data_IF_562741056932
#
_entry.id   IF_562741056932
#
_cell.length_a   1.000
_cell.length_b   1.000
_cell.length_c   1.000
_cell.angle_alpha   90.00
_cell.angle_beta   90.00
_cell.angle_gamma   90.00
#
_symmetry.space_group_name_H-M   'P 1'
#
loop_
_entity.id
_entity.type
_entity.pdbx_description
1 polymer ?
#
# COMPACT_ATOMS: atom_id res chain seq x y z
N UNK A 1 5.56 -15.08 14.40
CA UNK A 1 4.91 -14.63 14.91
C UNK A 1 5.74 -13.98 16.28
N UNK A 2 5.21 -12.42 15.86
CA UNK A 2 5.98 -11.54 16.96
C UNK A 2 4.84 -10.99 17.91
N UNK A 3 4.47 -11.57 19.28
CA UNK A 3 4.04 -10.93 20.48
C UNK A 3 4.04 -9.66 20.72
N UNK A 4 3.21 -8.65 21.25
CA UNK A 4 3.68 -7.86 21.45
C UNK A 4 3.66 -7.49 22.90
N UNK A 5 4.75 -7.21 23.70
CA UNK A 5 5.19 -7.23 24.55
C UNK A 5 4.63 -5.93 24.89
N UNK A 6 4.36 -5.65 26.15
CA UNK A 6 4.28 -3.86 26.96
C UNK A 6 5.47 -4.25 28.28
N UNK A 7 6.66 -3.19 28.73
CA UNK A 7 7.03 -2.61 29.88
C UNK A 7 6.04 -2.61 31.10
N UNK A 8 5.91 -3.41 31.88
CA UNK A 8 4.79 -2.90 33.56
C UNK A 8 6.06 -2.10 34.26
N UNK A 9 4.98 -1.65 35.03
CA UNK A 9 5.38 -0.33 35.66
C UNK A 9 7.15 -0.74 36.59
N UNK A 10 7.08 -1.99 36.83
CA UNK A 10 8.04 -3.03 37.63
C UNK A 10 8.97 -3.10 36.53
N UNK A 11 9.55 -3.16 35.46
CA UNK A 11 10.42 -2.76 34.48
C UNK A 11 10.34 -4.06 33.94
N UNK A 12 9.71 -5.20 33.97
CA UNK A 12 9.25 -6.37 32.85
C UNK A 12 8.60 -6.24 31.96
N UNK A 13 9.34 -7.07 31.14
CA UNK A 13 8.27 -7.63 29.86
C UNK A 13 7.45 -8.39 30.12
N UNK A 14 6.20 -7.94 29.25
CA UNK A 14 5.10 -8.59 29.63
C UNK A 14 4.24 -9.25 28.41
N UNK A 15 3.48 -10.15 27.71
CA UNK A 15 3.59 -10.58 26.57
C UNK A 15 1.90 -10.66 26.01
N UNK A 16 1.21 -9.93 27.17
CA UNK A 16 -0.22 -9.28 27.53
C UNK A 16 -0.69 -7.84 26.89
N UNK A 17 0.44 -7.30 26.38
CA UNK A 17 0.25 -5.77 25.81
C UNK A 17 -1.45 -5.90 25.39
N UNK A 18 -1.85 -6.69 24.44
CA UNK A 18 -2.90 -6.87 23.40
C UNK A 18 -3.94 -7.19 24.75
N UNK A 19 -4.08 -7.38 25.80
CA UNK A 19 -4.98 -7.73 26.85
C UNK A 19 -5.57 -5.39 27.32
N UNK A 20 -4.86 -5.26 27.09
CA UNK A 20 -4.94 -3.84 27.72
C UNK A 20 -4.95 -2.75 26.61
N UNK A 21 -4.38 -2.94 25.78
CA UNK A 21 -4.34 -2.37 24.65
C UNK A 21 -5.70 -2.70 23.33
N UNK A 22 -6.63 -2.70 22.95
CA UNK A 22 -7.78 -3.07 22.41
C UNK A 22 -7.24 -3.04 20.54
N UNK A 23 -5.80 -2.88 20.52
CA UNK A 23 -5.51 -2.74 18.93
C UNK A 23 -5.24 -4.66 18.81
N UNK A 24 -6.13 -5.40 17.93
CA UNK A 24 -5.99 -6.59 17.99
C UNK A 24 -4.65 -6.60 16.48
N UNK A 25 -3.70 -7.00 16.65
CA UNK A 25 -2.40 -7.13 15.58
C UNK A 25 -2.18 -6.78 14.43
N UNK A 26 -2.33 -5.62 14.06
CA UNK A 26 -2.88 -5.43 12.72
C UNK A 26 -2.32 -3.84 12.71
N UNK A 27 -1.69 -3.09 13.48
CA UNK A 27 -0.96 -1.97 12.87
C UNK A 27 0.18 -2.03 12.58
N UNK A 28 0.14 -2.85 10.79
CA UNK A 28 0.86 -2.94 10.18
C UNK A 28 1.45 -1.78 9.18
N UNK A 29 2.49 -1.11 9.81
CA UNK A 29 3.42 -0.50 8.65
C UNK A 29 3.25 -1.14 7.28
N UNK A 30 3.03 -0.92 6.25
CA UNK A 30 2.52 -1.91 5.14
C UNK A 30 3.92 -2.26 4.05
N UNK A 31 5.30 -1.72 5.12
CA UNK A 31 6.40 -2.00 4.74
C UNK A 31 7.53 -1.62 5.97
N UNK A 32 8.84 -2.13 5.79
CA UNK A 32 9.79 -2.30 6.72
C UNK A 32 9.20 -2.31 8.45
N UNK A 33 8.81 -3.16 8.78
CA UNK A 33 8.47 -2.97 10.43
C UNK A 33 10.02 -2.79 11.35
N UNK A 34 10.75 -3.19 10.96
CA UNK A 34 12.38 -2.94 11.81
C UNK A 34 12.40 -2.12 11.69
N UNK A 35 12.76 -1.07 10.70
CA UNK A 35 12.82 0.09 10.16
C UNK A 35 11.82 1.20 10.56
N UNK A 36 10.45 0.68 10.65
CA UNK A 36 9.59 1.88 11.44
C UNK A 36 9.50 1.60 12.94
N UNK A 37 10.20 0.63 13.60
CA UNK A 37 9.89 0.63 14.98
C UNK A 37 11.47 1.28 15.06
N UNK A 38 12.80 0.57 14.78
CA UNK A 38 14.07 1.62 15.02
C UNK A 38 13.61 3.36 14.94
N UNK A 39 12.91 3.60 13.67
CA UNK A 39 12.39 5.27 13.35
C UNK A 39 11.81 5.89 15.06
N UNK A 40 10.64 5.14 15.20
CA UNK A 40 10.02 5.27 16.89
C UNK A 40 10.96 5.66 17.73
N UNK A 41 11.56 4.18 18.10
CA UNK A 41 12.36 4.25 19.17
C UNK A 41 13.85 5.87 18.86
N UNK A 42 14.29 6.10 18.02
CA UNK A 42 15.36 6.60 17.84
C UNK A 42 14.60 8.59 17.48
N UNK A 43 13.37 8.73 17.51
CA UNK A 43 12.77 9.72 17.39
C UNK A 43 11.92 10.16 18.51
N UNK A 44 11.67 9.41 19.45
CA UNK A 44 10.77 9.62 20.43
C UNK A 44 11.59 9.01 21.95
N UNK A 45 12.41 8.68 21.63
CA UNK A 45 14.17 8.03 22.97
C UNK A 45 14.38 9.57 23.55
N UNK A 46 14.77 10.49 22.75
CA UNK A 46 15.49 11.70 23.49
C UNK A 46 14.10 13.28 23.52
N UNK A 47 12.87 12.71 22.98
CA UNK A 47 11.83 13.96 22.96
C UNK A 47 11.00 12.98 22.91
N UNK A 48 10.09 12.06 24.22
CA UNK A 48 9.01 11.69 23.94
C UNK A 48 7.69 12.01 23.92
N UNK A 49 6.93 11.21 23.64
CA UNK A 49 5.35 12.00 23.48
C UNK A 49 4.96 11.84 25.16
N UNK A 50 4.98 13.04 25.53
CA UNK A 50 4.02 13.98 27.06
C UNK A 50 2.61 13.51 26.96
N UNK A 51 2.06 14.02 25.70
CA UNK A 51 0.49 14.10 25.84
C UNK A 51 -0.04 13.53 24.12
N UNK A 52 -1.31 13.08 24.32
CA UNK A 52 -2.16 13.12 23.29
C UNK A 52 -3.64 13.25 23.18
N UNK A 53 -3.66 14.05 22.58
CA UNK A 53 -5.31 14.55 22.04
C UNK A 53 -5.44 13.87 20.76
N UNK A 54 -7.04 13.95 20.74
CA UNK A 54 -7.70 12.98 19.96
C UNK A 54 -8.80 13.65 19.59
N UNK A 55 -9.23 14.08 18.55
CA UNK A 55 -10.53 15.03 18.40
C UNK A 55 -11.86 14.24 17.53
N UNK A 56 -12.66 14.58 16.95
CA UNK A 56 -14.00 14.00 16.57
C UNK A 56 -13.54 13.38 15.40
N UNK A 57 -14.46 12.16 15.33
CA UNK A 57 -14.42 11.58 14.10
C UNK A 57 -14.61 12.35 12.69
N UNK A 58 -14.58 12.05 12.10
CA UNK A 58 -14.86 13.10 10.46
C UNK A 58 -14.75 11.97 9.23
N UNK A 59 -15.93 12.13 8.21
CA UNK A 59 -15.24 10.90 6.79
C UNK A 59 -13.69 11.84 6.36
N UNK A 60 -12.70 11.09 6.33
CA UNK A 60 -11.35 11.66 5.99
C UNK A 60 -11.56 11.83 4.03
N UNK A 61 -11.04 13.21 3.55
CA UNK A 61 -11.04 13.57 2.10
C UNK A 61 -10.17 12.18 1.40
N UNK A 62 -9.02 11.98 2.55
CA UNK A 62 -7.46 10.95 1.41
C UNK A 62 -7.99 9.92 1.14
N UNK A 63 -7.37 9.46 -0.29
CA UNK A 63 -7.91 8.40 -1.03
C UNK A 63 -7.06 7.03 -0.17
N UNK A 64 -7.19 6.16 0.76
CA UNK A 64 -6.47 5.28 1.18
C UNK A 64 -6.67 3.94 0.81
N UNK A 65 -6.39 3.21 -0.31
CA UNK A 65 -6.37 1.94 -0.80
C UNK A 65 -7.69 2.51 -2.23
N UNK A 66 -7.49 3.12 -2.64
CA UNK A 66 -8.10 3.76 -3.70
C UNK A 66 -10.04 4.09 -3.07
N UNK A 67 -9.85 4.14 -1.90
CA UNK A 67 -11.15 4.48 -0.92
C UNK A 67 -11.28 6.00 -0.54
N UNK A 68 -12.20 6.85 -0.38
CA UNK A 68 -12.42 8.10 0.25
C UNK A 68 -13.14 7.96 1.27
N UNK A 69 -13.42 8.85 2.19
CA UNK A 69 -14.71 8.33 3.48
C UNK A 69 -14.44 7.41 4.20
N UNK A 70 -12.85 7.19 4.45
CA UNK A 70 -12.52 6.90 5.61
C UNK A 70 -13.33 7.40 7.06
N UNK A 71 -13.90 6.83 8.04
CA UNK A 71 -13.51 7.05 9.34
C UNK A 71 -11.70 7.67 9.78
N UNK A 72 -12.25 9.19 10.06
CA UNK A 72 -11.07 9.44 10.23
C UNK A 72 -11.37 10.32 11.51
N UNK A 73 -9.78 10.34 12.80
CA UNK A 73 -10.02 11.61 13.95
C UNK A 73 -8.62 11.77 13.83
N UNK A 74 -9.04 13.11 14.23
CA UNK A 74 -7.81 13.96 14.11
C UNK A 74 -6.88 13.86 15.39
N UNK A 75 -5.32 13.93 15.41
CA UNK A 75 -4.36 13.80 16.47
C UNK A 75 -3.44 15.07 16.65
N UNK A 76 -3.04 14.83 17.89
CA UNK A 76 -1.84 16.29 18.47
C UNK A 76 -1.64 15.10 19.37
N UNK A 77 0.11 14.87 19.59
CA UNK A 77 0.90 14.31 19.88
C UNK A 77 1.70 15.77 20.25
N UNK A 78 2.06 16.02 21.75
CA UNK A 78 3.13 17.29 22.10
C UNK A 78 4.41 15.79 22.71
N UNK A 79 5.62 16.82 22.65
CA UNK A 79 7.04 15.86 22.93
C UNK A 79 6.97 16.24 23.90
N UNK A 80 8.30 16.17 25.06
CA UNK A 80 8.33 16.97 25.99
C UNK A 80 8.91 17.97 25.88
N UNK A 81 10.01 18.50 24.99
CA UNK A 81 10.54 19.70 24.53
C UNK A 81 9.01 20.64 24.41
N UNK A 82 8.09 20.26 24.29
CA UNK A 82 6.70 21.11 24.14
C UNK A 82 6.42 21.26 22.70
N UNK A 83 7.54 20.85 21.51
CA UNK A 83 6.81 20.42 20.06
C UNK A 83 5.84 19.20 19.76
N UNK A 84 5.00 19.90 18.67
CA UNK A 84 3.47 19.08 18.61
C UNK A 84 4.03 18.54 17.28
N UNK A 85 2.73 17.63 17.35
CA UNK A 85 2.38 16.56 15.87
C UNK A 85 1.38 16.45 15.86
N UNK A 86 0.91 16.91 14.55
CA UNK A 86 -0.81 16.68 14.54
C UNK A 86 -0.94 16.19 13.11
N UNK A 87 -1.88 15.26 12.89
CA UNK A 87 -2.32 14.23 11.88
C UNK A 87 -3.80 14.11 11.87
N UNK A 88 -4.11 13.02 10.76
CA UNK A 88 -5.41 12.66 10.68
C UNK A 88 -5.17 10.94 10.85
N UNK A 89 -5.48 10.07 11.64
CA UNK A 89 -5.43 8.46 11.62
C UNK A 89 -6.90 8.22 11.36
N UNK A 90 -6.90 7.45 9.44
CA UNK A 90 -7.76 7.01 9.33
C UNK A 90 -7.67 5.55 10.33
N UNK A 91 -9.16 5.02 10.36
CA UNK A 91 -9.55 3.69 10.73
C UNK A 91 -10.76 2.78 10.15
N UNK A 92 -10.45 1.53 9.93
CA UNK A 92 -11.31 0.95 9.75
C UNK A 92 -12.06 -0.19 10.38
N UNK A 93 -13.51 -0.64 10.63
CA UNK A 93 -13.91 -2.01 11.46
C UNK A 93 -13.71 -2.94 10.62
N UNK A 94 -13.30 -3.97 11.41
CA UNK A 94 -12.82 -4.86 10.75
C UNK A 94 -13.24 -6.21 11.95
N UNK A 95 -13.40 -7.34 10.70
CA UNK A 95 -13.54 -8.64 12.03
C UNK A 95 -13.00 -9.95 11.83
N UNK A 96 -11.72 -9.89 12.92
CA UNK A 96 -10.89 -10.90 12.18
C UNK A 96 -11.39 -12.09 13.42
N UNK A 97 -11.13 -13.76 13.20
CA UNK A 97 -11.70 -14.41 14.06
C UNK A 97 -13.33 -14.41 14.60
N UNK A 98 -13.91 -13.69 13.72
CA UNK A 98 -15.47 -13.45 14.28
C UNK A 98 -15.82 -12.18 14.98
N UNK A 99 -14.55 -11.23 15.58
CA UNK A 99 -14.30 -10.39 16.67
C UNK A 99 -14.36 -9.14 16.14
N UNK A 100 -15.22 -8.29 16.17
CA UNK A 100 -15.13 -7.02 15.28
C UNK A 100 -14.18 -6.24 15.86
N UNK A 101 -13.34 -5.26 15.22
CA UNK A 101 -12.39 -4.32 16.21
C UNK A 101 -12.11 -3.22 14.93
N UNK A 102 -11.94 -2.14 15.48
CA UNK A 102 -11.41 -0.92 14.64
C UNK A 102 -9.55 -0.94 14.63
N UNK A 103 -9.02 -0.73 13.41
CA UNK A 103 -8.12 -0.89 12.99
C UNK A 103 -7.47 0.18 12.60
N UNK A 104 -6.32 1.04 12.98
CA UNK A 104 -5.57 2.14 11.83
C UNK A 104 -5.64 1.60 10.10
N UNK A 105 -5.79 2.60 9.21
CA UNK A 105 -5.34 2.10 8.04
C UNK A 105 -4.13 2.99 7.81
N UNK A 106 -3.89 3.49 8.05
CA UNK A 106 -2.17 3.93 7.84
C UNK A 106 -1.81 4.35 9.19
N UNK A 107 -0.39 4.70 9.20
CA UNK A 107 0.63 4.69 10.18
C UNK A 107 0.83 6.05 10.88
N UNK A 108 1.45 6.65 11.88
CA UNK A 108 2.36 7.42 11.91
C UNK A 108 3.27 7.46 10.79
N UNK A 109 3.45 7.45 9.91
CA UNK A 109 4.04 7.24 8.89
C UNK A 109 4.90 8.41 8.70
N UNK A 110 5.00 9.18 9.51
CA UNK A 110 6.43 10.45 9.50
C UNK A 110 7.58 9.78 8.83
N UNK A 111 7.84 9.02 8.89
CA UNK A 111 9.40 8.56 8.25
C UNK A 111 8.91 8.65 7.10
N UNK A 112 8.29 8.46 6.26
CA UNK A 112 7.94 8.75 5.00
C UNK A 112 7.83 10.24 4.45
N UNK A 113 7.41 11.03 5.40
CA UNK A 113 7.34 12.01 4.98
C UNK A 113 8.36 13.13 4.88
N UNK A 114 10.09 12.54 6.26
CA UNK A 114 11.21 12.92 6.43
C UNK A 114 12.02 12.43 5.27
N UNK A 115 11.98 10.95 5.02
CA UNK A 115 13.06 10.72 3.63
C UNK A 115 12.35 11.37 2.45
N UNK A 116 11.71 12.23 2.47
CA UNK A 116 10.74 12.69 0.85
C UNK A 116 11.73 13.95 1.17
N UNK A 117 12.67 14.91 1.94
CA UNK A 117 12.67 16.30 2.10
C UNK A 117 11.95 17.18 2.87
N UNK A 118 10.86 17.13 2.93
CA UNK A 118 9.67 17.36 3.64
C UNK A 118 10.05 17.84 5.07
N UNK A 119 10.97 19.00 5.94
CA UNK A 119 10.98 19.02 7.23
C UNK A 119 9.64 19.07 8.06
N UNK A 120 9.42 18.54 9.23
CA UNK A 120 8.24 18.36 9.82
C UNK A 120 8.33 20.22 10.04
N UNK A 121 7.01 20.39 9.47
CA UNK A 121 6.60 21.82 9.48
C UNK A 121 6.71 22.21 11.14
N UNK A 122 7.18 23.98 11.35
CA UNK A 122 7.54 24.61 12.05
C UNK A 122 5.63 24.56 12.85
N UNK A 123 5.70 24.56 14.10
CA UNK A 123 4.49 24.94 14.91
C UNK A 123 3.90 25.78 14.65
N UNK A 124 2.65 25.84 14.19
CA UNK A 124 2.03 27.23 13.48
C UNK A 124 1.20 27.15 14.78
N UNK A 125 1.32 27.98 15.78
CA UNK A 125 0.55 28.42 17.01
C UNK A 125 -0.72 29.02 16.84
N UNK A 126 -1.41 27.84 16.47
CA UNK A 126 -3.13 28.34 15.95
C UNK A 126 -4.02 27.96 17.19
N UNK A 127 -3.78 29.38 18.34
CA UNK A 127 -4.43 28.98 19.41
C UNK A 127 -6.50 29.21 18.89
N UNK A 128 -6.93 28.10 18.26
CA UNK A 128 -8.48 28.09 18.22
C UNK A 128 -8.67 26.60 17.50
N UNK A 129 -9.52 26.06 18.48
CA UNK A 129 -9.86 24.50 17.69
C UNK A 129 -10.79 24.17 17.48
N UNK A 130 -11.61 25.74 16.54
CA UNK A 130 -12.67 25.26 15.79
C UNK A 130 -12.47 26.11 14.62
N UNK A 131 -13.21 25.00 13.83
CA UNK A 131 -12.64 25.50 12.10
C UNK A 131 -12.00 25.16 11.57
N UNK A 132 -11.51 24.36 10.90
CA UNK A 132 -10.87 23.94 10.04
C UNK A 132 -11.41 23.71 8.65
N UNK A 133 -11.20 24.69 7.77
CA UNK A 133 -11.98 24.94 6.47
C UNK A 133 -11.20 24.73 5.62
N UNK A 134 -11.04 23.81 4.41
CA UNK A 134 -10.01 23.30 3.85
C UNK A 134 -9.76 24.38 2.73
N UNK A 135 -8.14 24.36 2.20
CA UNK A 135 -7.60 25.26 1.25
C UNK A 135 -7.14 24.69 0.35
N UNK A 136 -6.92 24.44 -1.26
CA UNK A 136 -6.24 23.80 -1.94
C UNK A 136 -5.04 24.25 -2.45
N UNK A 137 -4.42 23.40 -3.03
CA UNK A 137 -2.90 23.74 -3.18
C UNK A 137 -2.83 22.36 -4.50
N UNK A 138 -3.10 22.83 -6.04
CA UNK A 138 -2.51 22.26 -6.98
C UNK A 138 -1.33 22.58 -7.36
N UNK A 139 -0.42 21.07 -7.65
CA UNK A 139 1.12 21.45 -7.90
C UNK A 139 0.33 20.50 -8.95
N UNK A 140 1.24 20.54 -10.06
CA UNK A 140 1.15 19.81 -11.35
C UNK A 140 1.86 19.08 -11.15
N UNK A 141 0.97 17.51 -11.94
CA UNK A 141 1.13 16.34 -11.56
C UNK A 141 2.72 16.06 -12.64
N UNK A 142 3.74 15.57 -12.59
CA UNK A 142 4.62 15.45 -13.65
C UNK A 142 4.08 14.01 -13.87
N UNK A 143 4.43 13.32 -15.36
CA UNK A 143 3.79 12.57 -16.02
C UNK A 143 4.34 11.10 -15.41
N UNK A 144 4.86 10.55 -14.23
CA UNK A 144 5.29 9.64 -13.68
C UNK A 144 4.05 9.09 -13.12
N UNK A 145 3.40 9.24 -12.43
CA UNK A 145 2.75 8.62 -11.43
C UNK A 145 1.27 8.45 -11.88
N UNK A 146 0.83 7.30 -12.95
CA UNK A 146 -0.49 6.90 -13.57
C UNK A 146 -0.81 6.27 -12.22
N UNK A 147 -1.96 6.68 -11.29
CA UNK A 147 -2.78 6.08 -10.33
C UNK A 147 -3.09 4.51 -10.82
N UNK A 148 -2.63 3.64 -10.17
CA UNK A 148 -3.42 2.10 -10.22
C UNK A 148 -5.26 2.60 -10.64
N UNK A 149 -5.85 1.80 -12.03
CA UNK A 149 -6.91 1.61 -12.33
C UNK A 149 -7.54 0.24 -11.63
N UNK A 150 -8.35 -0.11 -11.03
CA UNK A 150 -9.16 -1.23 -11.00
C UNK A 150 -10.46 -1.22 -11.09
N UNK A 151 -10.88 -0.40 -11.68
CA UNK A 151 -12.38 0.24 -11.68
C UNK A 151 -13.17 -1.29 -12.70
N UNK A 152 -11.84 -1.62 -13.97
CA UNK A 152 -12.71 -2.86 -14.10
C UNK A 152 -11.45 -3.83 -14.87
N UNK A 153 -12.07 -5.10 -15.04
CA UNK A 153 -11.03 -6.30 -15.28
C UNK A 153 -9.85 -6.07 -16.49
N UNK A 154 -10.48 -5.23 -17.28
CA UNK A 154 -9.49 -4.19 -18.05
C UNK A 154 -8.76 -3.42 -17.84
N UNK A 155 -8.94 -2.76 -16.88
CA UNK A 155 -8.07 -1.47 -16.00
C UNK A 155 -7.58 -2.46 -15.40
N UNK A 156 -7.63 -3.66 -14.97
CA UNK A 156 -7.16 -3.56 -13.52
C UNK A 156 -6.15 -4.15 -14.39
N UNK A 157 -5.84 -5.18 -15.15
CA UNK A 157 -4.44 -6.16 -16.11
C UNK A 157 -3.47 -5.05 -17.04
N UNK A 158 -4.05 -4.10 -17.16
CA UNK A 158 -3.52 -2.66 -17.74
C UNK A 158 -2.78 -1.86 -16.74
N UNK A 159 -3.27 -1.75 -15.71
CA UNK A 159 -2.00 -1.50 -14.24
C UNK A 159 -1.32 -2.18 -14.16
N UNK A 160 -1.71 -3.43 -13.72
CA UNK A 160 -0.84 -4.34 -13.48
C UNK A 160 0.50 -4.40 -14.19
N UNK A 161 -0.06 -4.54 -15.83
CA UNK A 161 1.12 -4.87 -16.64
C UNK A 161 1.93 -3.38 -17.17
N UNK A 162 1.28 -2.63 -16.92
CA UNK A 162 2.76 -1.39 -16.80
C UNK A 162 3.22 -1.40 -15.31
N UNK A 163 2.47 -1.53 -14.78
CA UNK A 163 3.35 -2.11 -13.08
C UNK A 163 4.68 -3.14 -12.83
N UNK A 164 4.34 -3.70 -13.81
CA UNK A 164 5.31 -4.98 -13.63
C UNK A 164 6.59 -4.14 -14.52
N UNK A 165 5.85 -3.57 -15.61
CA UNK A 165 7.28 -2.99 -17.05
C UNK A 165 7.92 -2.08 -16.12
N UNK A 166 7.17 -1.52 -15.71
CA UNK A 166 7.78 -0.29 -14.76
C UNK A 166 8.56 -0.54 -13.45
N UNK A 167 9.18 -1.78 -13.29
CA UNK A 167 9.26 -1.95 -11.38
C UNK A 167 8.38 -1.97 -10.81
N UNK A 168 7.34 -1.32 -10.33
CA UNK A 168 6.60 -1.02 -9.47
C UNK A 168 5.93 -2.07 -8.87
N UNK A 169 6.45 -2.81 -7.78
CA UNK A 169 6.19 -3.79 -7.17
C UNK A 169 5.06 -3.49 -6.53
N UNK A 170 5.07 -2.55 -5.47
CA UNK A 170 3.79 -2.21 -4.85
C UNK A 170 2.29 -2.57 -5.32
N UNK A 171 2.62 -1.28 -6.92
CA UNK A 171 1.59 -0.95 -7.66
C UNK A 171 0.82 -2.32 -8.12
N UNK A 172 1.72 -3.25 -9.14
CA UNK A 172 1.57 -4.31 -9.13
C UNK A 172 0.76 -5.60 -8.18
N UNK A 173 1.43 -5.56 -7.38
CA UNK A 173 0.70 -6.51 -6.04
C UNK A 173 -0.48 -6.22 -5.96
N UNK A 174 -1.21 -4.49 -5.83
CA UNK A 174 -1.87 -3.98 -5.27
C UNK A 174 -3.32 -4.28 -6.29
N UNK A 175 -2.40 -4.98 -7.62
CA UNK A 175 -3.98 -5.37 -8.62
C UNK A 175 -4.37 -6.99 -8.42
N UNK A 176 -3.19 -6.97 -7.63
CA UNK A 176 -3.53 -9.00 -7.08
C UNK A 176 -4.33 -8.59 -5.92
N UNK A 177 -5.19 -10.14 -6.13
CA UNK A 177 -5.73 -10.78 -4.53
C UNK A 177 -5.25 -11.25 -3.75
N UNK A 178 -5.08 -10.53 -2.71
CA UNK A 178 -3.85 -11.06 -1.41
C UNK A 178 -4.12 -12.22 -0.96
N UNK A 179 -5.28 -13.25 -1.25
CA UNK A 179 -5.26 -14.56 -0.96
C UNK A 179 -6.16 -15.12 -2.15
N UNK A 180 -5.33 -14.55 -3.04
CA UNK A 180 -5.50 -15.17 -4.67
C UNK A 180 -4.31 -16.34 -4.91
N UNK A 181 -4.88 -17.08 -5.70
CA UNK A 181 -3.85 -18.52 -6.26
C UNK A 181 -2.54 -18.57 -6.33
N UNK A 182 -2.38 -17.03 -7.67
CA UNK A 182 -0.99 -17.20 -7.68
C UNK A 182 -0.68 -15.41 -6.75
N UNK A 183 -1.01 -15.02 -6.44
CA UNK A 183 -0.68 -13.70 -5.50
C UNK A 183 1.12 -14.02 -4.62
N UNK A 184 1.11 -15.34 -4.33
CA UNK A 184 2.72 -15.01 -3.59
C UNK A 184 3.81 -15.89 -4.83
N UNK A 185 3.19 -16.14 -5.55
CA UNK A 185 4.21 -16.78 -6.91
C UNK A 185 4.30 -15.26 -7.73
N UNK A 186 3.55 -14.55 -7.85
CA UNK A 186 3.62 -12.87 -8.27
C UNK A 186 4.57 -12.26 -7.59
N UNK A 187 4.63 -12.14 -6.64
CA UNK A 187 5.43 -12.04 -5.39
C UNK A 187 6.64 -12.48 -5.17
N UNK A 188 6.97 -13.49 -5.06
CA UNK A 188 8.54 -14.47 -5.38
C UNK A 188 9.01 -13.40 -7.21
N UNK A 189 8.30 -13.75 -7.98
CA UNK A 189 8.94 -13.46 -9.16
C UNK A 189 9.36 -11.75 -9.50
N UNK A 190 8.52 -10.89 -8.73
CA UNK A 190 9.22 -9.47 -8.55
C UNK A 190 10.51 -9.17 -7.60
N UNK A 191 10.25 -9.98 -6.78
CA UNK A 191 11.64 -9.95 -5.68
C UNK A 191 12.55 -10.81 -6.42
N UNK A 192 12.16 -12.06 -7.09
CA UNK A 192 14.03 -12.53 -7.85
C UNK A 192 14.60 -12.04 -8.15
N UNK A 193 15.92 -12.15 -7.73
CA UNK A 193 17.26 -11.73 -7.77
C UNK A 193 17.59 -12.99 -9.33
N UNK A 194 19.06 -12.28 -9.59
CA UNK A 194 19.87 -13.40 -10.83
C UNK A 194 19.86 -14.73 -10.35
N UNK A 195 20.04 -15.21 -9.38
CA UNK A 195 20.21 -16.44 -8.62
C UNK A 195 18.79 -17.46 -8.88
N UNK A 196 17.78 -16.64 -9.21
CA UNK A 196 16.68 -17.25 -9.10
C UNK A 196 15.71 -18.12 -10.04
N UNK A 197 15.46 -19.47 -9.89
CA UNK A 197 15.13 -20.07 -11.48
C UNK A 197 14.28 -18.99 -11.99
N UNK A 198 12.55 -18.32 -10.91
CA UNK A 198 11.85 -17.43 -11.57
C UNK A 198 12.68 -15.95 -11.85
N UNK A 199 13.91 -15.77 -12.22
CA UNK A 199 14.18 -14.18 -12.22
C UNK A 199 14.22 -14.17 -14.14
N UNK A 200 14.15 -15.08 -14.58
CA UNK A 200 14.04 -15.15 -16.48
C UNK A 200 11.98 -14.62 -16.75
N UNK A 201 11.57 -14.78 -15.35
CA UNK A 201 10.05 -14.36 -15.87
C UNK A 201 9.51 -13.21 -15.35
N UNK A 202 10.35 -12.74 -14.40
CA UNK A 202 10.41 -10.94 -13.92
C UNK A 202 11.09 -10.27 -14.84
N UNK A 203 12.08 -10.58 -15.58
CA UNK A 203 12.92 -10.32 -16.88
C UNK A 203 12.02 -9.48 -18.35
N UNK A 204 11.72 -11.35 -18.24
CA UNK A 204 9.99 -10.97 -19.23
C UNK A 204 8.63 -9.65 -19.24
N UNK A 205 8.55 -9.62 -18.15
CA UNK A 205 7.51 -8.96 -17.38
C UNK A 205 8.22 -7.43 -17.41
N UNK A 206 9.39 -6.99 -17.12
CA UNK A 206 10.27 -5.96 -17.50
C UNK A 206 10.31 -5.65 -18.74
N UNK A 207 10.65 -6.01 -19.86
CA UNK A 207 10.96 -6.06 -20.63
C UNK A 207 9.17 -5.81 -21.69
N UNK A 208 8.31 -5.58 -21.22
CA UNK A 208 7.41 -5.50 -22.06
C UNK A 208 7.73 -3.62 -22.10
N UNK A 209 6.67 -2.77 -23.14
CA UNK A 209 6.49 -1.90 -23.33
C UNK A 209 4.98 -1.25 -22.89
N UNK A 210 5.67 -0.01 -21.72
CA UNK A 210 4.66 0.36 -21.22
C UNK A 210 3.86 1.31 -21.71
N UNK A 211 4.41 2.09 -22.86
CA UNK A 211 3.93 3.15 -23.52
C UNK A 211 3.10 2.45 -24.87
N UNK A 212 3.35 0.72 -25.11
CA UNK A 212 2.58 0.34 -26.66
C UNK A 212 1.05 0.23 -25.89
N UNK A 213 0.03 0.47 -26.18
CA UNK A 213 -1.57 -0.19 -26.10
C UNK A 213 -1.52 -1.72 -25.59
N UNK A 214 -2.13 -1.89 -24.65
CA UNK A 214 -2.26 -3.46 -24.16
C UNK A 214 -3.81 -3.50 -25.11
N UNK A 215 -3.72 -4.98 -25.94
CA UNK A 215 -4.52 -5.24 -26.49
C UNK A 215 -5.65 -6.08 -25.93
N UNK A 216 -6.35 -5.92 -25.44
CA UNK A 216 -7.59 -7.49 -24.90
C UNK A 216 -7.74 -8.15 -26.07
N UNK A 217 -7.72 -9.64 -26.07
CA UNK A 217 -7.85 -10.10 -26.85
C UNK A 217 -9.30 -11.40 -26.87
N UNK A 218 -9.67 -11.36 -25.85
CA UNK A 218 -10.55 -12.10 -24.96
C UNK A 218 -11.25 -11.51 -23.40
N UNK A 219 -11.99 -11.67 -23.40
CA UNK A 219 -12.88 -11.27 -22.26
C UNK A 219 -13.92 -11.76 -22.02
N UNK A 220 -14.42 -13.02 -20.89
CA UNK A 220 -15.57 -13.33 -20.54
C UNK A 220 -15.71 -12.97 -19.12
N UNK A 221 -16.74 -12.16 -18.76
CA UNK A 221 -17.42 -11.63 -17.35
C UNK A 221 -18.68 -12.50 -16.86
N UNK A 222 -18.66 -13.01 -15.90
CA UNK A 222 -19.74 -13.65 -15.27
C UNK A 222 -19.72 -13.22 -13.72
N UNK A 223 -20.95 -12.43 -13.57
CA UNK A 223 -21.46 -11.59 -11.87
C UNK A 223 -19.74 -11.13 -11.64
N UNK A 224 -19.47 -11.98 -10.33
CA UNK A 224 -17.97 -10.71 -9.72
C UNK A 224 -17.00 -11.62 -10.10
N UNK A 225 -16.78 -12.18 -11.28
CA UNK A 225 -15.32 -13.10 -12.23
C UNK A 225 -15.62 -12.66 -13.68
N UNK A 226 -14.01 -12.29 -13.88
CA UNK A 226 -13.83 -12.38 -15.38
C UNK A 226 -12.75 -13.38 -15.53
N UNK A 227 -12.58 -13.55 -16.89
CA UNK A 227 -11.25 -13.93 -17.77
C UNK A 227 -10.88 -13.16 -18.50
N UNK A 228 -9.62 -12.84 -18.43
CA UNK A 228 -9.18 -11.53 -19.73
C UNK A 228 -7.96 -12.44 -20.67
N UNK A 229 -8.03 -12.28 -21.65
CA UNK A 229 -6.54 -12.53 -22.64
C UNK A 229 -6.42 -11.30 -22.99
N UNK A 230 -5.30 -10.63 -22.53
CA UNK A 230 -4.44 -9.57 -23.37
C UNK A 230 -3.04 -9.79 -24.65
N UNK A 231 -2.62 -8.81 -25.04
CA UNK A 231 -1.57 -9.11 -26.04
C UNK A 231 -0.49 -7.81 -25.08
N UNK A 232 0.68 -8.20 -24.87
CA UNK A 232 1.66 -7.05 -24.44
C UNK A 232 2.66 -7.46 -25.99
N UNK A 233 3.62 -6.10 -25.80
CA UNK A 233 4.43 -5.91 -26.78
C UNK A 233 5.76 -5.63 -26.10
N UNK A 234 7.11 -6.09 -26.35
CA UNK A 234 8.26 -5.98 -25.64
C UNK A 234 8.93 -5.05 -26.05
N UNK A 235 9.72 -4.17 -25.38
CA UNK A 235 10.65 -2.71 -25.85
C UNK A 235 12.10 -3.33 -26.08
N UNK A 236 12.33 -4.60 -25.85
CA UNK A 236 13.81 -5.70 -25.31
C UNK A 236 13.42 -6.85 -25.87
N UNK A 237 14.64 -7.18 -26.59
CA UNK A 237 14.61 -8.40 -26.80
C UNK A 237 14.91 -8.98 -25.01
N UNK A 238 14.07 -10.61 -24.99
CA UNK A 238 14.33 -11.23 -23.83
C UNK A 238 14.21 -12.57 -24.06
N UNK A 239 15.14 -13.37 -23.40
CA UNK A 239 14.88 -15.06 -23.78
C UNK A 239 14.50 -15.92 -21.92
N UNK A 240 13.36 -16.43 -22.15
CA UNK A 240 12.51 -17.09 -21.42
C UNK A 240 12.34 -18.25 -21.31
N UNK A 241 12.76 -19.58 -21.13
CA UNK A 241 12.62 -20.78 -20.26
C UNK A 241 12.92 -21.96 -22.34
N UNK A 242 14.08 -21.04 -22.77
CA UNK A 242 14.88 -21.40 -24.14
C UNK A 242 13.72 -21.04 -25.54
N UNK A 243 13.08 -19.65 -25.15
CA UNK A 243 12.04 -19.08 -26.54
C UNK A 243 12.98 -17.54 -26.31
N UNK A 244 12.91 -17.17 -27.23
CA UNK A 244 13.57 -15.13 -27.52
C UNK A 244 12.63 -14.75 -28.36
N UNK A 245 12.18 -14.03 -26.98
CA UNK A 245 11.23 -12.84 -28.01
C UNK A 245 12.20 -11.53 -28.20
N UNK A 246 11.86 -10.78 -29.28
CA UNK A 246 12.44 -9.54 -29.90
C UNK A 246 11.77 -8.69 -29.46
N UNK A 247 12.27 -7.57 -29.29
CA UNK A 247 11.97 -6.42 -29.61
C UNK A 247 10.98 -5.95 -30.77
N UNK A 248 9.42 -5.42 -30.02
CA UNK A 248 8.29 -5.46 -31.29
C UNK A 248 7.80 -7.00 -31.06
N UNK A 249 7.82 -7.74 -30.28
CA UNK A 249 7.24 -9.24 -30.56
C UNK A 249 6.21 -9.27 -29.75
N UNK A 250 5.03 -9.99 -29.89
CA UNK A 250 3.76 -9.73 -29.16
C UNK A 250 3.97 -11.17 -28.19
N UNK A 251 3.06 -10.95 -26.93
CA UNK A 251 2.72 -12.18 -25.96
C UNK A 251 1.33 -11.55 -25.74
N UNK A 252 0.45 -13.38 -25.81
CA UNK A 252 -0.93 -13.28 -25.19
C UNK A 252 -0.44 -13.64 -23.79
N UNK A 253 -0.84 -12.27 -22.87
CA UNK A 253 -1.42 -13.24 -21.49
C UNK A 253 -2.40 -13.13 -20.87
N UNK A 254 -3.24 -14.28 -20.32
CA UNK A 254 -4.14 -14.21 -19.31
C UNK A 254 -4.54 -14.46 -18.05
N UNK A 255 -5.43 -14.33 -17.95
CA UNK A 255 -5.88 -13.90 -16.15
C UNK A 255 -7.39 -14.37 -15.72
N UNK A 256 -7.82 -14.62 -15.06
CA UNK A 256 -8.61 -14.75 -13.99
C UNK A 256 -8.61 -13.78 -12.88
N UNK A 257 -10.26 -13.21 -12.60
CA UNK A 257 -10.18 -11.61 -11.75
C UNK A 257 -11.28 -12.01 -10.95
N UNK A 258 -11.23 -11.49 -9.73
CA UNK A 258 -12.15 -11.39 -8.87
C UNK A 258 -12.69 -9.97 -8.38
N UNK A 259 -13.93 -9.98 -8.55
CA UNK A 259 -14.46 -8.50 -8.12
C UNK A 259 -14.84 -8.71 -6.31
N UNK A 260 -13.97 -7.74 -5.66
CA UNK A 260 -14.27 -7.93 -4.21
C UNK A 260 -14.78 -5.74 -4.07
N UNK A 261 -15.97 -6.00 -3.76
CA UNK A 261 -17.18 -4.52 -3.88
C UNK A 261 -16.31 -3.73 -5.23
N UNK A 262 -15.80 -2.55 -5.36
CA UNK A 262 -15.73 -1.62 -6.21
C UNK A 262 -14.34 -1.69 -6.81
N UNK A 263 -13.51 -3.15 -6.62
CA UNK A 263 -12.08 -3.34 -7.51
C UNK A 263 -12.32 -4.38 -7.59
N UNK A 264 -11.69 -4.64 -9.26
CA UNK A 264 -11.72 -6.18 -9.71
C UNK A 264 -9.62 -6.03 -9.02
N UNK A 265 -9.73 -7.24 -9.62
CA UNK A 265 -8.14 -8.04 -8.39
C UNK A 265 -8.01 -9.35 -9.29
N UNK A 266 -6.67 -9.55 -9.88
CA UNK A 266 -6.19 -10.42 -10.33
C UNK A 266 -6.11 -11.86 -9.23
N UNK A 267 -7.01 -12.82 -9.63
CA UNK A 267 -6.73 -13.81 -8.79
C UNK A 267 -5.96 -15.06 -9.01
N UNK A 268 -5.83 -14.86 -10.52
CA UNK A 268 -4.46 -15.91 -11.37
C UNK A 268 -4.02 -15.07 -12.51
N UNK A 269 -3.12 -16.07 -12.83
CA UNK A 269 -2.23 -15.88 -14.19
C UNK A 269 -1.70 -17.00 -14.76
#
# INVERSE_FOLDING_TARGET
>A
AYTLGYLSENGRWKEDGWKKFPAHNYYMVSSNWAGWAEWICKTFIDNPIVSVKVGNMFPGKEVIIGRKGWPTVPYKLTLKDGSVLEGNLPFEYNFDGGKGHWHGMEGLDWHKRYKSGLSPGKPRSNSNLTELKATPFGKAITKADVPVDRSSPKATVMSWTKAVATKRKQDALSCMLPDGKDYDDVERILDADSSSKVYSIRKMWEAINPEKPVKVVDMKQHGKSASITWEVTFKSNVSVKGRTFKSGDTLKMDARLKNKGNVWLIDGM
#
